data_IF_637040226201
#
_entry.id   IF_637040226201
#
_cell.length_a   1.000
_cell.length_b   1.000
_cell.length_c   1.000
_cell.angle_alpha   90.00
_cell.angle_beta   90.00
_cell.angle_gamma   90.00
#
_symmetry.space_group_name_H-M   'P 1'
#
loop_
_entity.id
_entity.type
_entity.pdbx_description
1 polymer ?
#
# COMPACT_ATOMS: atom_id res chain seq x y z
N UNK A 1 -18.86 -2.67 -19.47
CA UNK A 1 -19.14 -4.26 -18.78
C UNK A 1 -17.93 -4.69 -17.99
N UNK A 2 -18.48 -5.31 -17.19
CA UNK A 2 -17.40 -5.11 -15.56
C UNK A 2 -17.01 -6.19 -15.32
N UNK A 3 -15.79 -6.41 -15.50
CA UNK A 3 -15.26 -7.70 -14.70
C UNK A 3 -15.83 -8.09 -13.25
N UNK A 4 -15.61 -9.48 -12.73
CA UNK A 4 -15.72 -9.53 -11.00
C UNK A 4 -14.59 -10.56 -10.92
N UNK A 5 -14.42 -10.36 -9.48
CA UNK A 5 -13.25 -11.19 -8.84
C UNK A 5 -13.57 -11.78 -8.12
N UNK A 6 -13.26 -13.03 -8.22
CA UNK A 6 -13.36 -14.10 -7.07
C UNK A 6 -12.35 -14.70 -6.19
N UNK A 7 -12.13 -13.97 -5.13
CA UNK A 7 -10.76 -14.31 -4.12
C UNK A 7 -10.86 -16.29 -3.47
N UNK A 8 -10.14 -16.69 -3.71
CA UNK A 8 -10.11 -17.93 -3.19
C UNK A 8 -9.10 -17.42 -2.28
N UNK A 9 -9.02 -17.98 -0.84
CA UNK A 9 -7.96 -18.55 0.13
C UNK A 9 -7.79 -19.82 0.47
N UNK A 10 -7.07 -20.52 0.08
CA UNK A 10 -6.90 -21.81 -0.03
C UNK A 10 -6.71 -22.46 1.51
N UNK A 11 -6.72 -23.41 1.85
CA UNK A 11 -7.04 -24.38 2.90
C UNK A 11 -7.94 -23.70 4.38
N UNK A 12 -7.64 -24.05 5.26
CA UNK A 12 -8.49 -23.16 6.62
C UNK A 12 -8.76 -23.95 7.42
N UNK A 13 -8.81 -23.78 8.88
CA UNK A 13 -9.64 -24.17 9.98
C UNK A 13 -8.53 -25.66 9.84
N UNK A 14 -9.19 -27.27 10.06
CA UNK A 14 -7.94 -27.99 10.24
C UNK A 14 -7.58 -27.84 9.64
N UNK A 15 -7.71 -27.85 7.81
CA UNK A 15 -6.97 -28.01 6.94
C UNK A 15 -5.77 -26.45 6.73
N UNK A 16 -4.81 -27.35 7.61
CA UNK A 16 -3.33 -26.40 7.52
C UNK A 16 -2.69 -26.37 6.40
N UNK A 17 -2.92 -26.46 4.96
CA UNK A 17 -2.21 -26.55 3.81
C UNK A 17 -0.95 -27.32 4.29
N UNK A 18 -0.06 -26.60 3.69
CA UNK A 18 1.92 -26.90 3.73
C UNK A 18 2.28 -25.71 5.18
N UNK A 19 3.21 -26.68 5.56
CA UNK A 19 4.32 -25.99 6.98
C UNK A 19 5.45 -26.19 6.52
N UNK A 20 6.35 -24.98 6.94
CA UNK A 20 7.45 -25.19 7.17
C UNK A 20 8.30 -23.76 7.32
N UNK A 21 9.39 -23.78 7.71
CA UNK A 21 10.09 -22.17 8.52
C UNK A 21 9.28 -21.71 9.25
N UNK A 22 8.12 -21.56 9.87
CA UNK A 22 7.47 -21.12 10.70
C UNK A 22 6.49 -20.04 10.12
N UNK A 23 6.01 -21.02 8.75
CA UNK A 23 4.91 -20.43 8.15
C UNK A 23 4.00 -21.83 8.07
N UNK A 24 2.27 -21.46 8.01
CA UNK A 24 1.34 -22.43 7.97
C UNK A 24 0.68 -21.71 6.50
N UNK A 25 0.27 -22.45 5.74
CA UNK A 25 0.04 -22.22 3.83
C UNK A 25 -1.56 -21.31 4.46
N UNK A 26 -2.14 -22.08 5.78
CA UNK A 26 -4.13 -21.28 5.86
C UNK A 26 -3.57 -19.64 5.97
N UNK A 27 -2.83 -19.61 6.85
CA UNK A 27 -2.74 -18.16 7.30
C UNK A 27 -2.55 -17.39 6.44
N UNK A 28 -0.97 -17.40 6.10
CA UNK A 28 -0.71 -16.63 4.37
C UNK A 28 -1.71 -16.69 3.74
N UNK A 29 -2.39 -17.52 3.18
CA UNK A 29 -3.60 -17.35 1.94
C UNK A 29 -4.76 -16.48 2.80
N UNK A 30 -5.24 -16.80 3.82
CA UNK A 30 -6.05 -15.77 4.52
C UNK A 30 -5.63 -14.66 4.22
N UNK A 31 -4.24 -14.34 4.77
CA UNK A 31 -3.71 -12.63 4.98
C UNK A 31 -3.46 -12.26 3.84
N UNK A 32 -3.09 -13.03 2.53
CA UNK A 32 -3.24 -12.25 1.21
C UNK A 32 -4.41 -12.36 0.91
N UNK A 33 -5.32 -12.96 1.01
CA UNK A 33 -6.73 -13.02 0.33
C UNK A 33 -7.35 -11.97 0.73
N UNK A 34 -7.49 -11.50 1.79
CA UNK A 34 -8.13 -10.58 2.56
C UNK A 34 -7.56 -9.21 2.48
N UNK A 35 -5.99 -9.23 1.89
CA UNK A 35 -5.55 -7.76 1.48
C UNK A 35 -6.06 -7.70 -0.11
N UNK A 36 -6.17 -8.37 -0.69
CA UNK A 36 -7.01 -8.45 -1.93
C UNK A 36 -8.17 -8.25 -1.86
N UNK A 37 -8.52 -8.53 -1.42
CA UNK A 37 -10.00 -7.88 -0.94
C UNK A 37 -10.60 -6.31 -0.59
N UNK A 38 -9.56 -6.11 0.25
CA UNK A 38 -9.73 -4.98 0.85
C UNK A 38 -9.42 -3.86 -0.46
N UNK A 39 -8.10 -4.50 -1.18
CA UNK A 39 -7.63 -3.57 -2.36
C UNK A 39 -8.76 -3.42 -3.39
N UNK A 40 -9.30 -4.32 -3.70
CA UNK A 40 -10.22 -4.46 -4.90
C UNK A 40 -11.49 -3.32 -4.44
N UNK A 41 -12.34 -3.79 -2.98
CA UNK A 41 -12.80 -3.13 -2.39
C UNK A 41 -12.81 -1.14 -3.01
N UNK A 42 -11.28 -0.59 -2.30
CA UNK A 42 -11.24 0.29 -2.61
C UNK A 42 -11.33 1.12 -3.79
N UNK A 43 -10.56 -0.03 -5.01
CA UNK A 43 -11.04 0.28 -6.28
C UNK A 43 -12.11 0.47 -6.93
N UNK A 44 -13.46 0.15 -5.96
CA UNK A 44 -14.49 -0.70 -6.44
C UNK A 44 -15.11 -1.55 -7.23
N UNK A 45 -14.38 -2.35 -7.29
CA UNK A 45 -14.18 -3.65 -8.46
C UNK A 45 -14.83 -4.61 -7.71
N UNK A 46 -15.84 -5.45 -8.11
CA UNK A 46 -16.89 -5.94 -8.13
C UNK A 46 -16.34 -7.64 -7.74
N UNK A 47 -16.59 -7.97 -6.20
CA UNK A 47 -15.36 -9.24 -6.06
C UNK A 47 -15.92 -9.83 -4.87
N UNK A 48 -15.94 -10.60 -4.59
CA UNK A 48 -16.18 -11.90 -3.40
C UNK A 48 -15.03 -12.63 -3.16
N UNK A 49 -15.13 -13.32 -1.70
CA UNK A 49 -14.01 -13.70 -0.89
C UNK A 49 -14.73 -15.19 -0.60
N UNK A 50 -14.05 -16.37 -0.83
CA UNK A 50 -14.48 -17.63 -0.09
C UNK A 50 -14.52 -18.02 1.32
N UNK A 51 -13.43 -17.64 2.01
CA UNK A 51 -13.56 -17.35 3.15
C UNK A 51 -13.30 -16.07 3.96
N UNK A 52 -12.83 -14.93 4.65
CA UNK A 52 -12.65 -13.83 5.69
C UNK A 52 -11.92 -14.61 6.67
N UNK A 53 -12.11 -15.62 7.35
CA UNK A 53 -11.69 -16.00 8.64
C UNK A 53 -11.18 -17.94 8.66
N UNK A 54 -10.66 -17.65 9.60
CA UNK A 54 -9.80 -19.36 9.64
C UNK A 54 -10.94 -19.90 9.69
N UNK A 55 -11.60 -20.90 8.79
CA UNK A 55 -12.36 -21.88 8.74
C UNK A 55 -12.11 -22.76 7.50
N UNK A 56 -12.98 -24.07 7.84
CA UNK A 56 -12.56 -25.30 6.78
C UNK A 56 -13.83 -24.91 5.59
N UNK A 57 -13.07 -25.58 4.70
CA UNK A 57 -14.08 -25.42 3.54
C UNK A 57 -13.65 -26.48 2.28
N UNK A 58 -14.40 -26.59 2.06
CA UNK A 58 -13.87 -28.20 1.27
C UNK A 58 -13.45 -27.55 -0.92
N UNK A 59 -13.33 -28.15 -1.57
CA UNK A 59 -13.35 -27.85 -2.43
C UNK A 59 -14.52 -27.24 -3.40
N UNK A 60 -15.99 -28.08 -3.41
CA UNK A 60 -17.29 -27.74 -3.65
C UNK A 60 -17.85 -26.64 -2.86
N UNK A 61 -16.94 -26.70 -1.91
CA UNK A 61 -18.09 -25.40 -0.90
C UNK A 61 -17.68 -23.88 -1.30
N UNK A 62 -15.92 -24.04 -2.06
CA UNK A 62 -15.19 -23.21 -2.36
C UNK A 62 -15.96 -22.77 -4.10
N UNK A 63 -16.13 -23.93 -4.69
CA UNK A 63 -15.96 -23.87 -5.80
C UNK A 63 -18.02 -23.30 -6.35
N UNK A 64 -19.24 -23.43 -5.36
CA UNK A 64 -20.14 -23.36 -4.74
C UNK A 64 -20.66 -21.88 -4.62
N UNK A 65 -19.21 -21.71 -3.75
CA UNK A 65 -19.50 -19.80 -3.26
C UNK A 65 -19.31 -19.25 -4.44
N UNK A 66 -18.32 -19.50 -5.23
CA UNK A 66 -17.71 -18.46 -6.53
C UNK A 66 -19.29 -18.76 -8.11
N UNK A 67 -19.60 -20.02 -7.48
CA UNK A 67 -20.78 -20.18 -8.94
C UNK A 67 -22.46 -19.29 -8.82
N UNK A 68 -22.33 -19.61 -6.74
CA UNK A 68 -23.51 -19.36 -6.99
C UNK A 68 -23.68 -17.51 -6.59
N UNK A 69 -22.65 -16.79 -6.37
CA UNK A 69 -22.23 -15.47 -6.79
C UNK A 69 -22.45 -14.65 -8.22
N UNK A 70 -21.51 -15.61 -9.08
CA UNK A 70 -21.29 -14.77 -10.48
C UNK A 70 -21.80 -15.72 -11.52
N UNK A 71 -22.30 -17.46 -11.57
CA UNK A 71 -23.26 -17.84 -12.74
C UNK A 71 -22.38 -18.54 -12.80
N UNK A 72 -22.52 -18.41 -14.67
CA UNK A 72 -21.50 -18.85 -15.86
C UNK A 72 -21.01 -17.56 -16.46
N UNK A 73 -20.83 -15.95 -16.03
CA UNK A 73 -20.39 -15.15 -16.44
C UNK A 73 -18.62 -15.57 -16.99
N UNK A 74 -18.30 -14.73 -17.68
CA UNK A 74 -17.37 -15.43 -18.69
C UNK A 74 -16.44 -14.20 -18.08
N UNK A 75 -17.00 -13.04 -17.66
CA UNK A 75 -15.75 -12.51 -17.53
C UNK A 75 -15.37 -12.46 -15.80
N UNK A 76 -16.06 -13.59 -15.25
CA UNK A 76 -15.75 -13.95 -13.74
C UNK A 76 -13.98 -14.45 -13.66
N UNK A 77 -12.71 -13.43 -12.95
CA UNK A 77 -11.37 -13.81 -13.13
C UNK A 77 -11.47 -14.86 -11.48
N UNK A 78 -11.07 -15.54 -11.42
CA UNK A 78 -10.73 -16.05 -10.26
C UNK A 78 -9.32 -15.73 -9.65
N UNK A 79 -9.12 -15.80 -8.26
CA UNK A 79 -6.98 -15.86 -7.93
C UNK A 79 -8.01 -16.46 -6.68
N UNK A 80 -7.01 -17.90 -6.72
CA UNK A 80 -6.55 -18.58 -5.49
C UNK A 80 -5.53 -18.44 -5.30
N UNK A 81 -5.39 -18.12 -3.84
CA UNK A 81 -4.19 -17.86 -3.16
C UNK A 81 -3.63 -19.13 -2.14
N UNK A 82 -2.20 -19.19 -2.37
CA UNK A 82 -1.65 -20.70 -1.34
C UNK A 82 -0.19 -20.33 -1.42
N UNK A 83 0.64 -21.50 -1.09
CA UNK A 83 2.07 -21.61 -0.85
C UNK A 83 1.89 -22.87 -1.64
N UNK A 84 3.65 -23.26 -1.86
CA UNK A 84 4.05 -25.00 -2.47
C UNK A 84 4.95 -25.16 -1.55
N UNK A 85 5.11 -26.49 -1.27
CA UNK A 85 6.26 -27.09 -0.87
C UNK A 85 7.37 -28.03 -1.84
N UNK A 86 8.40 -28.68 -0.89
CA UNK A 86 9.06 -29.46 -1.98
C UNK A 86 10.72 -28.12 -2.52
N UNK A 87 11.18 -28.87 -3.50
CA UNK A 87 12.24 -28.19 -4.51
C UNK A 87 11.89 -26.96 -5.04
N UNK A 88 12.45 -26.05 -4.81
CA UNK A 88 12.34 -24.75 -5.54
C UNK A 88 11.99 -23.45 -4.81
N UNK A 89 12.37 -22.18 -5.56
CA UNK A 89 12.69 -21.10 -4.80
C UNK A 89 11.70 -19.59 -6.26
N UNK A 90 10.92 -19.42 -5.16
CA UNK A 90 9.64 -18.32 -6.22
C UNK A 90 8.55 -18.66 -6.04
N UNK A 91 7.99 -17.68 -6.36
CA UNK A 91 6.72 -17.52 -6.87
C UNK A 91 6.11 -18.47 -8.17
N UNK A 92 5.16 -19.28 -8.10
CA UNK A 92 4.68 -19.83 -9.67
C UNK A 92 3.30 -19.65 -9.36
N UNK A 93 3.01 -19.09 -11.29
CA UNK A 93 1.37 -19.01 -10.98
C UNK A 93 0.90 -19.80 -12.19
N UNK A 94 -0.36 -20.58 -11.39
CA UNK A 94 -1.22 -21.69 -12.76
C UNK A 94 -1.91 -21.11 -12.67
N UNK A 95 -2.35 -21.77 -14.43
CA UNK A 95 -3.57 -21.09 -15.35
C UNK A 95 -4.15 -22.16 -15.77
N UNK A 96 -5.55 -21.51 -16.00
CA UNK A 96 -6.68 -22.96 -16.67
C UNK A 96 -5.60 -23.37 -18.26
N UNK A 97 -6.03 -25.07 -18.30
CA UNK A 97 -5.84 -25.42 -19.70
C UNK A 97 -6.97 -24.50 -20.64
N UNK A 98 -7.65 -24.07 -19.95
CA UNK A 98 -8.88 -23.38 -21.53
C UNK A 98 -8.48 -21.63 -20.74
N UNK A 99 -7.73 -21.46 -20.28
CA UNK A 99 -7.24 -19.96 -20.50
C UNK A 99 -5.94 -19.72 -21.48
N UNK A 100 -5.32 -18.73 -21.99
CA UNK A 100 -4.02 -18.44 -22.30
C UNK A 100 -3.59 -17.48 -21.05
N UNK A 101 -1.83 -17.18 -21.19
CA UNK A 101 -1.35 -17.18 -19.97
C UNK A 101 -1.24 -15.39 -20.23
N UNK A 102 -2.13 -14.33 -20.61
CA UNK A 102 -1.51 -13.53 -20.66
C UNK A 102 -1.65 -12.77 -19.25
N UNK A 103 -3.20 -12.95 -18.48
CA UNK A 103 -3.27 -13.02 -16.77
C UNK A 103 -1.98 -13.12 -16.20
N UNK A 104 -1.49 -14.85 -16.18
CA UNK A 104 -0.42 -15.04 -15.44
C UNK A 104 0.83 -14.80 -15.46
N UNK A 105 1.19 -14.39 -17.27
CA UNK A 105 2.54 -13.46 -17.39
C UNK A 105 2.29 -12.29 -16.69
N UNK A 106 1.67 -11.65 -16.83
CA UNK A 106 1.11 -10.37 -16.28
C UNK A 106 1.75 -10.26 -14.27
N UNK A 107 0.91 -11.08 -14.01
CA UNK A 107 0.87 -11.13 -12.16
C UNK A 107 2.54 -11.53 -12.57
N UNK A 108 3.40 -12.32 -13.26
CA UNK A 108 4.58 -12.58 -13.08
C UNK A 108 5.55 -11.54 -13.08
N UNK A 109 5.51 -10.79 -14.15
CA UNK A 109 6.09 -9.51 -14.85
C UNK A 109 5.76 -8.32 -13.69
N UNK A 110 4.86 -8.59 -12.75
CA UNK A 110 4.37 -7.25 -11.76
C UNK A 110 5.37 -7.37 -9.86
N UNK A 111 5.11 -8.92 -10.24
CA UNK A 111 5.62 -9.56 -8.65
C UNK A 111 7.21 -9.47 -9.34
N UNK A 112 8.06 -9.54 -10.44
CA UNK A 112 9.19 -9.58 -10.45
C UNK A 112 9.46 -8.05 -10.42
N UNK A 113 9.28 -7.17 -11.27
CA UNK A 113 8.94 -5.51 -10.51
C UNK A 113 9.22 -5.03 -9.43
N UNK A 114 8.04 -5.40 -8.68
CA UNK A 114 8.03 -5.55 -7.39
C UNK A 114 9.31 -6.07 -6.58
N UNK A 115 10.48 -6.68 -6.70
CA UNK A 115 11.68 -7.24 -6.65
C UNK A 115 11.15 -9.00 -6.28
N UNK A 116 10.16 -8.81 -6.06
CA UNK A 116 9.99 -10.52 -6.09
C UNK A 116 10.38 -11.47 -6.89
N UNK A 117 10.57 -12.85 -6.35
CA UNK A 117 11.10 -13.82 -7.64
C UNK A 117 10.04 -14.88 -7.86
N UNK A 118 10.10 -14.51 -9.39
CA UNK A 118 9.00 -15.96 -9.84
C UNK A 118 9.83 -17.44 -10.48
N UNK A 119 9.09 -18.22 -10.12
CA UNK A 119 10.04 -19.28 -10.59
C UNK A 119 9.64 -19.77 -12.04
N UNK A 120 8.14 -19.69 -11.96
CA UNK A 120 7.09 -19.54 -13.33
C UNK A 120 5.95 -19.65 -13.79
N UNK A 121 5.35 -19.49 -14.90
CA UNK A 121 4.23 -19.66 -14.76
C UNK A 121 3.64 -20.61 -15.78
N UNK A 122 2.63 -21.29 -16.03
CA UNK A 122 2.20 -23.04 -16.70
C UNK A 122 0.96 -23.52 -16.30
N UNK A 123 0.47 -24.39 -17.25
CA UNK A 123 -0.42 -25.19 -16.76
C UNK A 123 -0.28 -25.89 -16.45
N UNK A 124 -1.05 -26.79 -15.26
CA UNK A 124 -0.83 -28.21 -14.29
C UNK A 124 -1.41 -28.69 -14.48
N UNK A 125 -1.62 -29.83 -15.26
CA UNK A 125 -2.50 -30.97 -15.45
C UNK A 125 -2.65 -31.94 -14.22
N UNK A 126 -3.71 -32.80 -14.27
CA UNK A 126 -3.94 -34.10 -13.55
C UNK A 126 -2.83 -34.72 -13.72
N UNK A 127 -1.89 -35.61 -13.21
CA UNK A 127 -1.52 -36.82 -13.42
C UNK A 127 -2.20 -37.98 -13.58
N UNK A 128 -3.40 -37.63 -12.99
CA UNK A 128 -4.42 -39.37 -13.25
C UNK A 128 -5.29 -38.80 -14.98
N UNK A 129 -5.41 -37.98 -15.22
CA UNK A 129 -6.44 -37.56 -16.59
C UNK A 129 -5.12 -36.45 -17.04
N UNK A 130 -4.77 -36.53 -17.44
CA UNK A 130 -4.07 -35.21 -18.40
C UNK A 130 -4.81 -34.06 -19.27
N UNK A 131 -6.22 -34.78 -19.67
CA UNK A 131 -6.82 -33.78 -20.04
C UNK A 131 -7.76 -32.74 -18.94
N UNK A 132 -6.89 -32.99 -17.74
CA UNK A 132 -8.07 -31.89 -16.95
C UNK A 132 -6.93 -31.63 -16.37
N UNK A 133 -7.52 -29.82 -15.80
CA UNK A 133 -6.63 -28.84 -15.07
C UNK A 133 -6.69 -29.90 -13.18
N UNK A 134 -5.31 -29.39 -13.17
CA UNK A 134 -4.91 -30.50 -11.45
C UNK A 134 -5.45 -29.97 -9.98
N UNK A 135 -5.97 -28.83 -10.09
CA UNK A 135 -6.85 -28.20 -9.38
C UNK A 135 -8.32 -27.76 -9.48
N UNK A 136 -8.90 -28.44 -8.15
CA UNK A 136 -10.74 -28.31 -8.64
C UNK A 136 -10.85 -27.33 -8.50
N UNK A 137 -10.53 -26.18 -8.08
CA UNK A 137 -10.96 -24.26 -8.29
C UNK A 137 -11.23 -24.08 -9.49
N UNK A 138 -9.84 -25.11 -10.45
CA UNK A 138 -9.95 -24.57 -11.79
C UNK A 138 -10.90 -25.69 -12.82
N UNK A 139 -10.76 -26.88 -12.21
CA UNK A 139 -11.73 -27.78 -12.91
C UNK A 139 -12.57 -27.75 -12.87
N UNK A 140 -13.51 -27.26 -11.57
CA UNK A 140 -14.96 -27.47 -11.28
C UNK A 140 -15.47 -26.59 -11.22
N UNK A 141 -15.25 -25.24 -12.07
CA UNK A 141 -15.52 -23.78 -12.11
C UNK A 141 -16.32 -23.68 -13.56
N UNK A 142 -16.94 -22.70 -13.93
CA UNK A 142 -17.22 -22.43 -15.47
C UNK A 142 -16.20 -21.78 -16.39
N UNK A 143 -16.64 -21.83 -17.56
CA UNK A 143 -14.89 -20.56 -18.48
C UNK A 143 -14.91 -19.39 -17.76
N UNK A 144 -14.16 -19.46 -16.52
CA UNK A 144 -13.88 -18.19 -15.69
C UNK A 144 -12.31 -18.42 -16.02
N UNK A 145 -11.85 -17.26 -16.22
CA UNK A 145 -9.98 -17.17 -16.15
C UNK A 145 -9.25 -17.32 -14.58
N UNK A 146 -9.29 -18.14 -14.76
CA UNK A 146 -8.86 -18.66 -13.04
C UNK A 146 -7.29 -19.21 -13.40
N UNK A 147 -6.43 -18.43 -12.05
CA UNK A 147 -5.41 -18.80 -11.66
C UNK A 147 -5.33 -18.92 -10.70
N UNK A 148 -4.42 -20.03 -10.02
CA UNK A 148 -3.55 -19.98 -8.46
C UNK A 148 -2.75 -19.73 -8.80
N UNK A 149 -1.84 -19.05 -7.23
CA UNK A 149 -0.70 -18.20 -7.08
C UNK A 149 0.00 -19.65 -6.02
N UNK A 150 1.17 -19.84 -5.90
CA UNK A 150 1.94 -20.20 -4.95
C UNK A 150 2.77 -19.12 -4.81
N UNK A 151 2.80 -18.07 -3.61
CA UNK A 151 3.39 -16.91 -3.32
C UNK A 151 5.17 -17.15 -2.77
N UNK A 152 5.34 -18.46 -2.71
CA UNK A 152 6.63 -19.35 -2.87
C UNK A 152 6.46 -20.91 -2.12
N UNK A 153 7.60 -21.22 -1.80
CA UNK A 153 7.90 -22.69 -0.94
C UNK A 153 8.19 -22.51 0.75
N UNK A 154 7.59 -23.00 1.34
CA UNK A 154 7.22 -23.28 2.49
C UNK A 154 8.75 -23.85 3.10
N UNK A 155 9.41 -24.71 2.62
CA UNK A 155 10.71 -25.57 2.86
C UNK A 155 11.47 -24.97 2.02
N UNK A 156 11.34 -24.14 1.23
CA UNK A 156 12.67 -22.67 1.21
C UNK A 156 12.73 -21.30 2.28
N UNK A 157 14.10 -21.74 3.42
CA UNK A 157 14.02 -20.53 4.35
C UNK A 157 14.08 -18.70 3.72
N UNK A 158 14.58 -18.79 2.26
CA UNK A 158 14.62 -17.53 1.86
C UNK A 158 13.34 -16.93 1.04
N UNK A 159 12.00 -18.13 0.98
CA UNK A 159 10.84 -17.92 -0.11
C UNK A 159 9.59 -17.68 2.12
N UNK A 160 10.49 -18.26 2.72
CA UNK A 160 9.64 -17.96 3.81
C UNK A 160 9.77 -16.79 4.65
N UNK A 161 10.96 -16.17 4.40
CA UNK A 161 11.25 -14.86 4.83
C UNK A 161 10.66 -13.83 3.90
N UNK A 162 10.96 -14.07 2.61
CA UNK A 162 10.41 -12.72 1.44
C UNK A 162 8.75 -12.81 2.36
N UNK A 163 8.12 -14.34 1.88
CA UNK A 163 6.26 -14.17 2.36
C UNK A 163 6.31 -13.35 3.43
N UNK A 164 6.96 -13.52 4.49
CA UNK A 164 6.59 -12.89 5.80
C UNK A 164 6.81 -11.67 5.86
N UNK A 165 7.89 -11.19 4.59
CA UNK A 165 7.87 -9.96 4.82
C UNK A 165 7.23 -8.51 3.99
N UNK A 166 7.21 -9.59 2.52
CA UNK A 166 6.55 -8.58 1.66
C UNK A 166 5.57 -9.81 0.79
N UNK A 167 4.65 -10.28 1.77
CA UNK A 167 3.33 -10.79 1.09
C UNK A 167 2.88 -9.79 0.75
N UNK A 168 2.45 -8.18 1.19
CA UNK A 168 1.40 -6.94 1.07
C UNK A 168 1.96 -6.53 -0.44
N UNK A 169 3.22 -6.68 -0.67
CA UNK A 169 3.98 -6.30 -2.41
C UNK A 169 3.85 -7.06 -2.92
N UNK A 170 3.46 -8.51 -3.31
CA UNK A 170 2.86 -10.04 -3.70
C UNK A 170 2.02 -9.17 -3.97
N UNK A 171 1.20 -9.46 -2.85
CA UNK A 171 -0.99 -8.82 -3.36
C UNK A 171 -0.82 -7.47 -4.24
N UNK A 172 0.05 -6.71 -3.76
CA UNK A 172 -0.40 -5.58 -4.51
C UNK A 172 -0.12 -5.82 -5.95
N UNK A 173 1.16 -6.58 -6.34
CA UNK A 173 1.56 -6.79 -7.96
C UNK A 173 -0.11 -7.51 -8.55
N UNK A 174 -0.37 -8.47 -7.90
CA UNK A 174 -1.46 -9.54 -8.59
C UNK A 174 -2.71 -8.03 -8.77
N UNK A 175 -3.00 -6.81 -7.78
CA UNK A 175 -3.71 -5.92 -7.69
C UNK A 175 -3.26 -5.36 -9.33
N UNK A 176 -2.37 -4.65 -9.11
CA UNK A 176 -1.89 -3.80 -10.06
C UNK A 176 -2.11 -4.86 -12.07
N UNK A 177 -1.35 -5.92 -11.24
CA UNK A 177 -2.05 -7.25 -12.88
C UNK A 177 -3.25 -7.06 -12.71
N UNK A 178 -4.25 -7.32 -12.28
CA UNK A 178 -5.45 -7.44 -12.75
C UNK A 178 -6.10 -6.26 -12.87
N UNK A 179 -6.17 -4.71 -12.66
CA UNK A 179 -6.48 -3.40 -13.07
C UNK A 179 -5.71 -3.26 -14.17
N UNK A 180 -4.74 -3.85 -14.25
CA UNK A 180 -4.06 -3.46 -15.74
C UNK A 180 -4.94 -4.75 -17.42
N UNK A 181 -5.66 -5.78 -16.66
CA UNK A 181 -5.83 -6.72 -17.35
C UNK A 181 -7.19 -6.59 -17.67
N UNK A 182 -7.88 -5.93 -16.55
CA UNK A 182 -9.39 -5.81 -16.26
C UNK A 182 -9.64 -3.69 -17.21
N UNK A 183 -8.61 -3.41 -17.56
CA UNK A 183 -8.17 -1.90 -18.30
C UNK A 183 -9.24 -0.86 -16.83
N UNK A 184 -8.91 -1.47 -16.13
CA UNK A 184 -9.22 -0.43 -14.54
C UNK A 184 -8.23 0.29 -14.18
N UNK A 185 -7.70 1.85 -13.58
CA UNK A 185 -6.80 2.17 -13.41
C UNK A 185 -6.20 2.20 -12.16
N UNK A 186 -5.27 1.39 -12.31
CA UNK A 186 -4.46 1.47 -10.65
C UNK A 186 -4.30 2.44 -9.79
N UNK A 187 -4.91 2.83 -8.50
CA UNK A 187 -4.63 3.53 -7.36
C UNK A 187 -3.82 2.81 -6.11
N UNK A 188 -2.55 3.45 -5.97
CA UNK A 188 -1.67 2.90 -4.89
C UNK A 188 -2.73 2.66 -3.54
N UNK A 189 -2.52 1.96 -2.72
CA UNK A 189 -2.76 2.22 -1.45
C UNK A 189 -3.01 3.13 -0.33
N UNK A 190 -4.08 3.27 0.18
CA UNK A 190 -4.02 4.53 1.28
C UNK A 190 -3.17 4.55 2.18
N UNK A 191 -1.95 5.91 2.30
CA UNK A 191 -1.07 5.97 3.17
C UNK A 191 0.55 5.61 2.30
N UNK A 192 0.21 5.18 1.12
CA UNK A 192 1.23 5.28 0.24
C UNK A 192 1.93 6.47 -0.45
N UNK A 193 2.82 7.20 -0.45
CA UNK A 193 3.34 8.08 -0.75
C UNK A 193 3.89 7.77 -2.29
N UNK A 194 2.54 8.63 -3.37
CA UNK A 194 3.27 7.98 -4.82
C UNK A 194 2.69 9.58 -6.01
N UNK A 195 3.53 9.41 -6.94
CA UNK A 195 3.62 10.44 -7.62
C UNK A 195 3.64 10.02 -9.00
N UNK A 196 2.09 10.59 -9.53
CA UNK A 196 1.98 10.30 -11.44
C UNK A 196 2.69 11.28 -11.92
N UNK A 197 3.63 10.86 -13.03
CA UNK A 197 4.52 11.22 -13.89
C UNK A 197 3.98 12.55 -14.82
N UNK A 198 4.07 13.31 -15.19
CA UNK A 198 3.51 14.38 -15.54
C UNK A 198 4.36 14.96 -17.48
N UNK A 199 3.66 15.42 -17.59
CA UNK A 199 5.09 16.04 -19.19
C UNK A 199 5.88 17.11 -18.17
N UNK A 200 6.81 16.82 -18.81
CA UNK A 200 7.92 17.58 -18.07
C UNK A 200 8.64 17.22 -16.88
N UNK A 201 8.74 16.09 -16.69
CA UNK A 201 9.12 15.79 -15.51
C UNK A 201 10.08 14.82 -15.44
N UNK A 202 11.03 14.79 -14.27
CA UNK A 202 12.48 14.22 -14.39
C UNK A 202 12.43 13.89 -12.94
N UNK A 203 13.26 12.24 -13.31
CA UNK A 203 13.59 11.74 -11.62
C UNK A 203 14.03 12.70 -10.76
N UNK A 204 15.16 13.31 -11.43
CA UNK A 204 15.97 14.37 -10.69
C UNK A 204 14.97 15.71 -9.86
N UNK A 205 14.05 16.20 -10.55
CA UNK A 205 12.62 17.16 -10.32
C UNK A 205 11.71 16.04 -9.31
N UNK A 206 11.29 15.21 -9.68
CA UNK A 206 10.38 14.42 -8.97
C UNK A 206 11.03 14.08 -7.45
N UNK A 207 12.48 13.80 -7.08
CA UNK A 207 13.13 13.21 -5.81
C UNK A 207 13.52 14.48 -5.32
N UNK A 208 13.81 15.32 -5.62
CA UNK A 208 14.24 16.77 -5.46
C UNK A 208 12.84 17.47 -4.76
N UNK A 209 11.54 17.14 -5.12
CA UNK A 209 10.36 17.47 -4.89
C UNK A 209 9.82 16.89 -3.32
N UNK A 210 10.36 15.78 -3.54
CA UNK A 210 9.79 14.58 -2.60
C UNK A 210 10.89 14.34 -1.38
N UNK A 211 12.09 15.24 -1.60
CA UNK A 211 13.22 15.41 -0.23
C UNK A 211 13.85 13.44 -0.15
N UNK A 212 14.03 12.97 -1.44
CA UNK A 212 14.97 11.82 -1.72
C UNK A 212 16.07 11.56 -2.83
N UNK A 213 16.52 11.05 -2.86
CA UNK A 213 17.89 11.30 -4.13
C UNK A 213 17.13 10.68 -5.35
N UNK A 214 17.31 10.28 -6.62
CA UNK A 214 16.75 10.02 -7.57
C UNK A 214 17.62 8.06 -7.58
N UNK A 215 18.57 8.18 -7.45
CA UNK A 215 18.83 6.60 -6.53
C UNK A 215 17.78 5.77 -5.88
N UNK A 216 17.60 6.26 -4.94
CA UNK A 216 16.46 6.28 -3.74
C UNK A 216 14.94 6.07 -4.49
N UNK A 217 15.08 6.87 -5.18
CA UNK A 217 13.61 6.56 -5.95
C UNK A 217 13.34 5.44 -7.25
N UNK A 218 14.61 5.00 -7.71
CA UNK A 218 15.48 4.02 -8.61
C UNK A 218 14.83 2.69 -8.15
N UNK A 219 15.26 2.87 -7.15
CA UNK A 219 15.51 1.68 -6.07
C UNK A 219 14.32 0.99 -5.59
N UNK A 220 13.50 1.87 -5.08
CA UNK A 220 12.03 1.49 -4.62
C UNK A 220 11.05 1.72 -6.11
N UNK A 221 11.09 1.86 -6.59
CA UNK A 221 10.68 1.68 -8.32
C UNK A 221 11.56 0.41 -9.41
N UNK A 222 12.46 0.17 -8.77
CA UNK A 222 13.01 -0.87 -9.69
C UNK A 222 13.27 -0.60 -10.98
N UNK A 223 13.66 0.83 -10.97
CA UNK A 223 13.84 1.62 -12.49
C UNK A 223 15.71 1.19 -12.97
N UNK A 224 15.45 0.93 -13.74
CA UNK A 224 17.04 0.04 -14.82
C UNK A 224 17.35 1.61 -15.63
N UNK A 225 16.53 2.56 -15.97
CA UNK A 225 16.99 3.87 -16.55
C UNK A 225 16.41 5.02 -15.76
N UNK A 226 16.51 6.79 -16.36
CA UNK A 226 15.47 7.57 -15.87
C UNK A 226 14.54 7.87 -16.91
N UNK A 227 14.43 7.06 -17.67
CA UNK A 227 13.20 7.42 -18.50
C UNK A 227 12.10 6.97 -18.09
N UNK A 228 10.94 7.96 -17.97
CA UNK A 228 9.67 8.05 -17.58
C UNK A 228 8.64 8.33 -18.76
N UNK A 229 7.46 7.37 -18.11
CA UNK A 229 6.64 7.69 -19.47
C UNK A 229 5.40 8.11 -18.22
N UNK A 230 4.68 8.92 -19.20
CA UNK A 230 3.56 10.38 -18.79
C UNK A 230 2.56 9.15 -18.03
N UNK A 231 1.89 9.43 -17.19
CA UNK A 231 1.24 8.64 -16.43
C UNK A 231 1.21 7.64 -15.36
N UNK A 232 3.01 7.39 -15.53
CA UNK A 232 3.49 6.42 -14.86
C UNK A 232 3.28 6.66 -13.31
N UNK A 233 3.09 5.83 -12.87
CA UNK A 233 3.21 6.13 -11.41
C UNK A 233 4.23 5.24 -10.67
N UNK A 234 5.34 6.46 -9.76
CA UNK A 234 5.89 5.80 -8.89
C UNK A 234 5.87 5.84 -7.26
N UNK A 235 6.24 4.77 -7.17
CA UNK A 235 6.26 4.97 -5.15
C UNK A 235 7.58 6.14 -4.70
N UNK A 236 7.04 6.94 -3.76
CA UNK A 236 7.79 8.27 -3.23
C UNK A 236 8.75 6.96 -1.76
N UNK A 237 9.99 6.83 -2.10
CA UNK A 237 10.57 6.32 -0.55
C UNK A 237 10.12 6.86 0.88
N UNK A 238 9.67 6.29 1.52
CA UNK A 238 9.61 6.36 2.77
C UNK A 238 11.16 6.16 3.19
N UNK A 239 11.26 7.56 4.25
CA UNK A 239 12.51 7.80 4.85
C UNK A 239 12.25 7.32 6.16
N UNK A 240 12.92 5.72 6.58
CA UNK A 240 13.00 5.68 8.06
C UNK A 240 13.21 6.53 9.19
N UNK A 241 11.97 6.77 10.03
CA UNK A 241 12.09 7.71 11.08
C UNK A 241 11.33 9.07 10.40
N UNK A 242 10.33 8.87 9.11
CA UNK A 242 9.73 10.29 8.99
C UNK A 242 8.12 9.56 8.48
N UNK A 243 7.76 10.16 9.88
CA UNK A 243 6.47 10.16 9.72
C UNK A 243 5.67 10.87 8.74
N UNK A 244 4.61 10.34 7.80
CA UNK A 244 4.14 11.34 6.33
C UNK A 244 4.08 12.34 6.51
N UNK A 245 5.15 13.05 5.81
CA UNK A 245 5.35 14.54 5.93
C UNK A 245 4.16 15.20 4.81
N UNK A 246 3.01 15.72 5.67
CA UNK A 246 2.38 16.42 4.98
C UNK A 246 2.76 16.99 3.92
N UNK A 247 1.91 17.50 3.17
CA UNK A 247 2.41 18.24 1.86
C UNK A 247 1.19 19.44 1.71
N UNK A 248 1.82 20.88 1.72
CA UNK A 248 0.58 21.68 1.49
C UNK A 248 1.27 22.47 -0.17
N UNK A 249 -0.25 22.51 -0.56
CA UNK A 249 0.37 23.47 -2.24
C UNK A 249 0.00 24.68 -1.66
N UNK A 250 0.84 25.86 -2.14
CA UNK A 250 0.82 26.94 -1.90
C UNK A 250 -0.36 27.46 -2.93
N UNK A 251 -1.50 28.39 -2.79
CA UNK A 251 -2.55 29.38 -2.83
C UNK A 251 -2.54 30.40 -2.80
N UNK A 252 -3.18 31.26 -3.48
CA UNK A 252 -3.54 32.74 -4.11
C UNK A 252 -4.19 33.23 -2.44
N UNK A 253 -2.74 34.11 -2.25
CA UNK A 253 -3.24 35.00 -0.18
C UNK A 253 -2.39 34.37 0.45
N UNK A 254 -1.47 32.93 -0.09
CA UNK A 254 -0.89 32.00 0.89
C UNK A 254 0.40 33.46 1.29
N UNK A 255 1.09 33.02 2.96
CA UNK A 255 2.01 33.29 3.03
C UNK A 255 2.89 32.39 4.33
N UNK A 256 3.96 32.29 4.24
CA UNK A 256 4.65 31.02 5.01
C UNK A 256 4.09 31.06 6.18
N UNK A 257 3.77 32.46 7.08
CA UNK A 257 3.20 32.81 8.31
C UNK A 257 2.22 31.68 8.41
N UNK A 258 0.89 32.02 7.63
CA UNK A 258 -0.05 31.51 6.95
C UNK A 258 -0.21 30.46 7.36
N UNK A 259 0.17 29.21 6.74
CA UNK A 259 0.78 27.99 6.54
C UNK A 259 1.28 27.87 7.60
N UNK A 260 2.67 28.44 8.25
CA UNK A 260 3.23 27.53 9.06
C UNK A 260 1.82 27.56 10.39
N UNK A 261 1.12 28.49 10.45
CA UNK A 261 0.50 28.92 11.42
C UNK A 261 -0.79 27.91 11.73
N UNK A 262 -1.26 27.49 10.15
CA UNK A 262 -2.54 26.63 10.06
C UNK A 262 -1.97 25.31 10.38
N UNK A 263 -0.66 25.05 10.11
CA UNK A 263 -0.44 24.07 10.09
C UNK A 263 0.61 23.20 11.51
N UNK A 264 0.24 24.25 12.51
CA UNK A 264 1.38 24.20 13.64
C UNK A 264 2.72 23.91 13.59
N UNK A 265 3.43 24.55 13.21
CA UNK A 265 4.53 24.88 12.88
C UNK A 265 4.92 26.71 12.78
N UNK A 266 6.19 26.73 12.11
CA UNK A 266 6.79 28.12 12.77
C UNK A 266 7.19 28.21 11.49
N UNK A 267 7.77 29.61 10.70
CA UNK A 267 8.31 29.96 9.64
C UNK A 267 9.44 29.60 9.38
N UNK A 268 10.40 29.56 10.47
CA UNK A 268 12.02 28.95 10.66
C UNK A 268 11.74 27.45 10.37
N UNK A 269 10.63 26.80 10.72
CA UNK A 269 10.35 25.29 10.49
C UNK A 269 10.76 24.70 9.15
N UNK A 270 9.47 25.40 8.55
CA UNK A 270 8.95 25.41 7.16
C UNK A 270 10.24 25.84 6.34
N UNK A 271 10.89 26.73 6.36
CA UNK A 271 11.85 27.23 5.53
C UNK A 271 12.81 26.29 5.30
N UNK A 272 13.45 25.90 7.16
CA UNK A 272 14.48 24.55 6.85
C UNK A 272 14.04 23.62 6.18
N UNK A 273 12.89 22.67 6.49
CA UNK A 273 12.33 21.87 5.59
C UNK A 273 12.02 21.92 4.52
N UNK A 274 11.76 22.93 3.87
CA UNK A 274 11.64 23.01 2.20
C UNK A 274 13.02 23.76 1.91
N UNK A 275 14.34 23.94 2.39
CA UNK A 275 14.93 24.88 1.86
C UNK A 275 15.08 25.94 1.29
N UNK A 276 14.32 26.61 1.73
CA UNK A 276 13.97 28.14 1.36
C UNK A 276 14.62 29.50 1.98
N UNK A 277 15.52 29.97 1.03
CA UNK A 277 16.07 31.09 1.30
C UNK A 277 15.35 32.55 1.83
N UNK A 278 14.30 32.64 0.60
CA UNK A 278 13.45 33.74 1.10
C UNK A 278 11.73 33.40 1.49
N UNK A 279 10.85 34.65 1.66
CA UNK A 279 9.57 33.99 2.23
C UNK A 279 8.89 34.04 1.45
N UNK A 280 9.15 34.41 0.06
CA UNK A 280 8.59 34.63 -1.35
C UNK A 280 7.87 32.77 -2.14
N UNK A 281 7.12 32.83 -2.11
CA UNK A 281 6.13 31.69 -2.75
C UNK A 281 5.69 31.75 -3.77
N UNK A 282 5.49 30.91 -4.56
CA UNK A 282 4.56 30.42 -5.99
C UNK A 282 3.63 30.03 -5.86
N UNK A 283 2.53 30.57 -6.25
CA UNK A 283 1.46 30.25 -6.36
C UNK A 283 1.39 28.54 -7.32
N UNK A 284 0.77 27.31 -6.47
CA UNK A 284 1.44 25.88 -7.03
C UNK A 284 2.43 25.35 -6.21
N UNK A 285 3.12 25.99 -5.78
CA UNK A 285 4.47 25.13 -4.93
C UNK A 285 3.97 24.34 -4.40
N UNK A 286 5.08 23.24 -4.03
CA UNK A 286 4.55 22.26 -3.24
C UNK A 286 5.63 22.92 -1.86
N UNK A 287 4.81 22.88 -0.17
CA UNK A 287 5.48 22.84 0.73
C UNK A 287 5.72 21.74 1.45
N UNK A 288 6.83 21.06 2.05
CA UNK A 288 6.82 19.97 2.52
C UNK A 288 6.12 20.77 4.13
N UNK A 289 5.76 20.10 5.05
CA UNK A 289 4.86 20.46 6.18
C UNK A 289 5.09 19.63 7.52
N UNK A 290 6.25 19.54 8.62
CA UNK A 290 6.13 18.79 9.69
C UNK A 290 5.20 18.00 9.92
N UNK A 291 5.78 16.71 10.12
CA UNK A 291 4.81 15.31 10.71
C UNK A 291 4.54 15.67 11.81
N UNK A 292 3.20 15.73 12.68
CA UNK A 292 2.76 16.14 13.93
C UNK A 292 3.14 14.73 14.58
N UNK A 293 3.35 13.71 13.99
CA UNK A 293 4.11 12.87 14.99
C UNK A 293 5.27 12.87 15.91
N UNK A 294 5.24 13.55 16.51
CA UNK A 294 6.26 14.08 17.79
C UNK A 294 7.04 15.52 17.78
N UNK A 295 6.10 16.17 17.83
CA UNK A 295 5.91 17.29 19.10
C UNK A 295 6.36 17.06 19.94
N UNK A 296 7.75 16.97 20.41
CA UNK A 296 7.86 17.11 21.79
C UNK A 296 7.70 18.15 22.38
N UNK A 297 7.10 18.49 23.42
CA UNK A 297 6.31 19.59 24.16
C UNK A 297 6.66 19.40 25.37
N UNK A 298 7.39 20.30 25.94
CA UNK A 298 7.40 21.12 27.23
C UNK A 298 6.38 21.02 27.99
N UNK A 299 6.23 20.41 29.17
CA UNK A 299 4.82 20.92 29.99
C UNK A 299 5.18 22.55 30.47
N UNK A 300 4.57 23.38 30.88
CA UNK A 300 4.78 24.85 31.06
C UNK A 300 3.41 25.11 32.34
N UNK A 301 4.09 25.61 33.71
CA UNK A 301 2.83 25.55 34.73
C UNK A 301 2.93 26.88 34.88
N UNK A 302 1.39 27.55 34.54
CA UNK A 302 1.10 28.79 34.40
C UNK A 302 1.52 29.35 35.81
N UNK A 303 2.46 30.91 36.02
CA UNK A 303 2.36 31.49 36.80
C UNK A 303 2.12 32.79 37.46
N UNK A 304 1.70 33.50 38.38
CA UNK A 304 1.31 34.68 38.30
C UNK A 304 2.03 35.62 37.83
N UNK A 305 1.56 36.26 36.94
CA UNK A 305 1.64 37.57 35.28
C UNK A 305 1.74 36.85 34.59
N UNK A 306 1.38 35.84 34.51
CA UNK A 306 1.70 35.07 33.24
C UNK A 306 0.31 35.29 32.08
N UNK A 307 0.86 35.39 30.87
CA UNK A 307 -0.69 35.98 29.56
C UNK A 307 -0.18 34.76 28.51
N UNK A 308 -1.33 34.34 27.77
CA UNK A 308 -1.01 33.76 26.72
C UNK A 308 -0.25 34.54 25.75
N UNK A 309 -0.01 35.67 25.33
CA UNK A 309 0.91 36.48 24.95
C UNK A 309 2.26 35.86 25.40
N UNK A 310 2.31 36.08 27.00
CA UNK A 310 3.64 36.44 27.60
C UNK A 310 4.45 34.85 27.40
N UNK A 311 3.54 34.00 27.20
CA UNK A 311 3.57 32.51 27.20
C UNK A 311 4.08 31.70 25.95
N UNK A 312 2.92 32.24 24.91
CA UNK A 312 3.43 32.22 22.99
C UNK A 312 5.17 32.86 23.01
N UNK A 313 5.03 34.37 22.81
CA UNK A 313 6.19 35.21 22.76
C UNK A 313 7.57 34.37 22.91
N UNK A 314 7.68 34.60 24.89
CA UNK A 314 8.83 33.36 25.13
C UNK A 314 9.28 32.03 24.71
N UNK A 315 8.37 31.45 24.05
CA UNK A 315 8.69 29.95 23.33
C UNK A 315 8.52 30.23 21.37
N UNK A 316 8.48 31.45 21.12
CA UNK A 316 8.44 31.56 20.07
C UNK A 316 7.47 30.80 18.88
N UNK A 317 6.05 31.11 19.61
CA UNK A 317 4.71 30.76 18.98
C UNK A 317 3.59 31.62 18.78
N UNK A 318 2.62 31.55 18.05
CA UNK A 318 1.53 32.75 18.25
C UNK A 318 0.23 32.64 19.57
N UNK A 319 -0.08 33.17 19.85
CA UNK A 319 -0.92 32.64 21.11
C UNK A 319 -2.29 32.16 20.24
N UNK A 320 -2.44 31.97 19.00
CA UNK A 320 -3.49 31.17 18.34
C UNK A 320 -2.84 29.44 18.46
N UNK A 321 -1.30 29.44 17.66
CA UNK A 321 -0.97 28.17 18.47
C UNK A 321 -1.20 27.70 19.60
N UNK A 322 -0.37 28.41 20.33
CA UNK A 322 -0.55 28.17 22.22
C UNK A 322 -1.42 27.95 22.59
N UNK A 323 -2.90 28.68 22.13
CA UNK A 323 -4.56 28.25 22.28
C UNK A 323 -4.74 26.76 21.41
N UNK A 324 -4.68 26.70 20.34
CA UNK A 324 -5.33 25.49 19.57
C UNK A 324 -4.44 23.65 20.42
N UNK A 325 -3.20 24.16 20.61
CA UNK A 325 -2.09 22.98 20.95
C UNK A 325 -2.95 22.51 22.77
N UNK A 326 -3.23 23.59 23.40
CA UNK A 326 -4.08 23.52 24.27
C UNK A 326 -5.57 23.44 24.94
N UNK A 327 -6.04 23.10 23.81
CA UNK A 327 -7.61 23.62 23.18
C UNK A 327 -8.20 24.37 24.23
N UNK A 328 -7.38 25.68 23.93
CA UNK A 328 -8.39 26.66 24.89
C UNK A 328 -9.52 27.42 24.21
N UNK A 329 -10.52 27.43 24.73
CA UNK A 329 -11.71 28.14 24.32
C UNK A 329 -11.61 29.85 24.09
N UNK A 330 -10.58 30.16 25.62
CA UNK A 330 -10.53 31.55 25.79
C UNK A 330 -9.10 32.00 26.19
N UNK A 331 -8.85 33.65 26.36
CA UNK A 331 -7.59 33.75 26.91
C UNK A 331 -7.36 33.72 28.13
N UNK A 332 -7.81 33.49 29.26
CA UNK A 332 -8.06 33.48 30.64
C UNK A 332 -6.99 32.01 30.96
N UNK A 333 -6.02 32.25 31.81
CA UNK A 333 -5.34 31.21 32.50
C UNK A 333 -5.35 31.32 34.21
N UNK A 334 -5.22 29.92 34.56
CA UNK A 334 -5.18 29.98 35.82
C UNK A 334 -3.86 29.36 36.50
N UNK A 335 -3.37 30.17 37.97
CA UNK A 335 -2.38 29.85 37.82
C UNK A 335 -2.38 28.46 38.59
N UNK A 336 -1.22 28.05 38.37
CA UNK A 336 -0.83 25.86 38.16
C UNK A 336 -1.41 25.10 36.82
N UNK A 337 -2.11 25.80 35.85
CA UNK A 337 -2.42 25.52 34.77
C UNK A 337 -1.46 24.81 34.09
N UNK A 338 -1.21 23.84 33.22
CA UNK A 338 -0.19 22.71 32.87
C UNK A 338 -0.59 23.48 31.20
N UNK A 339 -0.05 23.66 30.43
CA UNK A 339 0.21 23.85 29.39
C UNK A 339 1.17 23.16 28.38
N UNK A 340 0.85 22.40 27.44
CA UNK A 340 1.76 22.06 26.02
C UNK A 340 2.63 23.72 25.63
N UNK A 341 3.50 23.05 25.26
CA UNK A 341 4.39 24.12 24.97
C UNK A 341 5.30 23.40 24.02
N UNK A 342 5.45 23.68 22.47
CA UNK A 342 6.45 22.96 21.92
C UNK A 342 8.14 23.54 22.14
N UNK A 343 8.97 21.79 22.26
CA UNK A 343 9.88 21.82 23.05
C UNK A 343 10.75 22.84 22.03
#
# INVERSE_FOLDING_TARGET
MNYKIAIDARHGGEDQGYTGNNIIEKDYSLLISNYLKERLDSLGIDNIITRNTDRTLSDDARTNIITSAFGNDVKTIVISNGLSNGIGEGLEVIYALRNNDKLASKIAQEVETAGGIVNKYYQLRDPDDTAKDYYPIIRDTPDYQTIVISYGNVDNSKDAERIKKDYQDYAEAVIKALTSYIGVKYIPPAGTNYYVVKKGDSLWKIANNYGTSVDELKEENNLKSNILNIGQILLIPKKEGSASQLQYTVKKGDSLWKIANNNNTTVDALKELNNLKTDTLSIGQILLLPSNSGMNYKIYIVKKGDSLWKIANSNNITVDALKKLNNLATNLLQIGQSLKIPA
#
